data_IF_919648984398
#
_entry.id   IF_919648984398
#
_cell.length_a   1.000
_cell.length_b   1.000
_cell.length_c   1.000
_cell.angle_alpha   90.00
_cell.angle_beta   90.00
_cell.angle_gamma   90.00
#
_symmetry.space_group_name_H-M   'P 1'
#
loop_
_entity.id
_entity.type
_entity.pdbx_description
1 polymer ?
#
# COMPACT_ATOMS: atom_id res chain seq x y z
N UNK A 1 29.57 -8.96 -20.61
CA UNK A 1 28.19 -8.68 -19.97
C UNK A 1 27.82 -8.47 -18.45
N UNK A 2 27.41 -7.31 -17.80
CA UNK A 2 27.61 -7.14 -16.42
C UNK A 2 26.10 -8.58 -16.68
N UNK A 3 26.12 -9.07 -15.18
CA UNK A 3 24.58 -9.97 -14.51
C UNK A 3 23.90 -8.89 -14.45
N UNK A 4 22.31 -8.97 -14.80
CA UNK A 4 21.70 -8.26 -14.16
C UNK A 4 21.58 -8.54 -12.94
N UNK A 5 20.47 -7.46 -12.31
CA UNK A 5 20.31 -7.85 -11.10
C UNK A 5 18.90 -8.35 -10.66
N UNK A 6 19.06 -9.13 -9.52
CA UNK A 6 17.33 -9.22 -9.35
C UNK A 6 16.30 -8.72 -8.53
N UNK A 7 15.29 -8.24 -9.00
CA UNK A 7 14.51 -7.85 -8.22
C UNK A 7 13.22 -8.76 -7.77
N UNK A 8 13.03 -9.40 -6.52
CA UNK A 8 11.65 -10.26 -6.04
C UNK A 8 10.72 -9.43 -5.39
N UNK A 9 9.67 -9.56 -6.07
CA UNK A 9 8.36 -8.98 -5.57
C UNK A 9 7.28 -9.76 -5.11
N UNK A 10 6.80 -9.52 -4.02
CA UNK A 10 5.84 -10.01 -3.07
C UNK A 10 4.30 -8.79 -3.85
N UNK A 11 3.33 -10.36 -3.44
CA UNK A 11 2.22 -9.33 -4.45
C UNK A 11 2.49 -8.68 -5.48
N UNK A 12 3.14 -9.29 -6.38
CA UNK A 12 3.05 -9.52 -8.10
C UNK A 12 2.09 -8.75 -9.31
N UNK A 13 1.31 -9.77 -8.44
CA UNK A 13 -0.38 -9.51 -9.24
C UNK A 13 -1.62 -8.74 -8.72
N UNK A 14 -1.04 -8.01 -7.85
CA UNK A 14 -1.61 -7.10 -7.10
C UNK A 14 -1.49 -5.31 -7.42
N UNK A 15 -1.96 -4.75 -6.83
CA UNK A 15 -1.78 -2.86 -7.33
C UNK A 15 -0.59 -2.53 -7.09
N UNK A 16 0.07 -2.72 -6.25
CA UNK A 16 1.54 -1.77 -6.10
C UNK A 16 2.24 -2.79 -6.55
N UNK A 17 2.41 -4.56 -5.66
CA UNK A 17 3.54 -5.26 -6.85
C UNK A 17 3.54 -5.10 -8.45
N UNK A 18 2.50 -5.15 -8.76
CA UNK A 18 1.75 -5.59 -10.04
C UNK A 18 2.72 -3.73 -10.96
N UNK A 19 2.58 -3.05 -10.39
CA UNK A 19 2.63 -1.30 -10.80
C UNK A 19 4.88 -1.47 -10.40
N UNK A 20 5.06 -2.35 -9.62
CA UNK A 20 6.88 -2.55 -9.71
C UNK A 20 6.92 -3.47 -10.48
N UNK A 21 6.34 -4.25 -10.86
CA UNK A 21 6.68 -5.65 -11.66
C UNK A 21 7.03 -4.83 -13.28
N UNK A 22 5.84 -4.34 -13.39
CA UNK A 22 5.50 -3.60 -14.84
C UNK A 22 6.98 -3.12 -14.80
N UNK A 23 7.15 -1.95 -13.85
CA UNK A 23 8.24 -1.06 -14.34
C UNK A 23 9.60 -1.54 -14.14
N UNK A 24 10.17 -2.53 -13.42
CA UNK A 24 11.13 -3.27 -13.78
C UNK A 24 11.57 -4.07 -14.37
N UNK A 25 10.14 -4.60 -15.14
CA UNK A 25 10.34 -5.69 -16.78
C UNK A 25 10.55 -4.74 -17.66
N UNK A 26 10.79 -3.41 -18.07
CA UNK A 26 10.96 -2.69 -18.94
C UNK A 26 12.48 -2.04 -18.76
N UNK A 27 13.34 -2.55 -17.80
CA UNK A 27 14.62 -1.74 -17.54
C UNK A 27 15.63 -3.18 -17.58
N UNK A 28 16.42 -2.65 -18.61
CA UNK A 28 17.30 -3.65 -19.32
C UNK A 28 18.65 -4.50 -18.53
N UNK A 29 18.92 -3.89 -17.21
CA UNK A 29 19.93 -4.13 -16.28
C UNK A 29 19.02 -5.15 -15.15
N UNK A 30 17.78 -5.54 -15.01
CA UNK A 30 17.15 -6.33 -14.45
C UNK A 30 16.25 -7.35 -14.84
N UNK A 31 16.10 -8.38 -14.20
CA UNK A 31 15.54 -9.63 -13.30
C UNK A 31 14.38 -9.58 -12.89
N UNK A 32 13.27 -9.33 -12.70
CA UNK A 32 11.88 -9.56 -12.17
C UNK A 32 11.51 -11.43 -11.62
N UNK A 33 11.62 -11.48 -10.50
CA UNK A 33 11.01 -12.68 -10.03
C UNK A 33 9.59 -12.24 -8.76
N UNK A 34 8.37 -12.23 -9.81
CA UNK A 34 7.22 -12.37 -9.64
C UNK A 34 6.66 -13.37 -8.44
N UNK A 35 6.54 -12.38 -7.18
CA UNK A 35 5.53 -14.05 -5.87
C UNK A 35 4.42 -13.70 -5.81
N UNK A 36 3.73 -14.76 -5.70
CA UNK A 36 2.53 -14.99 -5.74
C UNK A 36 1.79 -16.05 -5.45
N UNK A 37 0.53 -16.27 -4.30
CA UNK A 37 -0.26 -17.38 -3.96
C UNK A 37 -0.17 -18.50 -4.98
N UNK A 38 -1.28 -17.41 -6.46
CA UNK A 38 -1.45 -18.65 -7.31
C UNK A 38 -0.37 -18.41 -8.81
N UNK A 39 0.62 -18.76 -8.93
CA UNK A 39 1.31 -19.25 -10.45
C UNK A 39 0.39 -19.00 -11.39
N UNK A 40 -0.61 -20.24 -11.32
CA UNK A 40 -1.44 -20.17 -12.85
C UNK A 40 -2.97 -19.27 -13.07
N UNK A 41 -3.01 -18.10 -11.97
CA UNK A 41 -3.94 -17.17 -12.10
C UNK A 41 -3.75 -16.00 -13.87
N UNK A 42 -4.56 -15.70 -14.63
CA UNK A 42 -4.42 -14.91 -15.73
C UNK A 42 -3.23 -13.80 -15.36
N UNK A 43 -3.20 -13.49 -14.78
CA UNK A 43 -2.18 -12.13 -14.04
C UNK A 43 -1.08 -12.11 -14.02
N UNK A 44 -0.67 -13.55 -13.07
CA UNK A 44 0.67 -14.48 -12.96
C UNK A 44 0.77 -14.69 -14.65
N UNK A 45 0.21 -15.48 -15.43
CA UNK A 45 0.54 -15.65 -16.41
C UNK A 45 0.92 -14.85 -17.68
N UNK A 46 0.11 -13.64 -17.15
CA UNK A 46 0.72 -12.36 -18.27
C UNK A 46 2.23 -11.76 -17.79
N UNK A 47 2.42 -11.58 -16.43
CA UNK A 47 3.70 -11.10 -16.13
C UNK A 47 4.73 -12.48 -16.43
N UNK A 48 4.92 -13.64 -16.22
CA UNK A 48 5.47 -14.83 -17.41
C UNK A 48 5.77 -14.52 -18.77
N UNK A 49 4.22 -14.09 -19.34
CA UNK A 49 4.37 -14.16 -21.00
C UNK A 49 5.84 -12.59 -21.29
N UNK A 50 5.67 -11.52 -19.97
CA UNK A 50 6.64 -10.37 -20.24
C UNK A 50 8.24 -11.04 -19.88
N UNK A 51 8.55 -11.77 -19.80
CA UNK A 51 9.82 -12.36 -19.10
C UNK A 51 10.07 -12.36 -17.04
N UNK A 52 9.07 -12.46 -16.75
CA UNK A 52 9.02 -12.51 -15.10
C UNK A 52 9.49 -13.98 -14.48
N UNK A 53 10.10 -14.04 -14.10
CA UNK A 53 9.72 -15.79 -13.42
C UNK A 53 9.11 -15.58 -11.88
N UNK A 54 8.32 -16.60 -12.62
CA UNK A 54 6.48 -16.23 -11.34
C UNK A 54 7.31 -17.48 -10.42
N UNK A 55 7.09 -17.17 -9.33
CA UNK A 55 7.15 -18.00 -8.31
C UNK A 55 6.33 -17.98 -6.98
N UNK A 56 5.92 -19.38 -6.47
CA UNK A 56 4.25 -19.62 -5.82
C UNK A 56 5.22 -19.36 -4.20
N UNK A 57 4.68 -18.19 -3.50
CA UNK A 57 5.23 -17.95 -1.76
C UNK A 57 3.52 -17.97 -1.42
N UNK A 58 3.08 -17.65 -0.18
CA UNK A 58 2.43 -17.64 0.46
C UNK A 58 2.96 -16.99 1.91
N UNK A 59 1.74 -15.82 2.61
CA UNK A 59 2.47 -14.83 4.07
C UNK A 59 2.36 -16.02 4.74
N UNK A 60 1.74 -16.79 4.66
CA UNK A 60 0.80 -17.30 6.29
C UNK A 60 2.23 -18.68 5.92
N UNK A 61 2.94 -18.87 4.99
CA UNK A 61 4.01 -20.08 5.14
C UNK A 61 5.73 -19.04 5.14
N UNK A 62 6.20 -18.69 6.07
CA UNK A 62 7.48 -18.32 5.49
C UNK A 62 8.48 -18.86 5.36
N UNK A 63 8.20 -20.16 5.26
CA UNK A 63 9.39 -21.11 4.63
C UNK A 63 9.55 -21.23 3.17
N UNK A 64 8.49 -20.89 2.73
CA UNK A 64 8.17 -20.44 1.04
C UNK A 64 8.88 -19.44 0.19
N UNK A 65 9.57 -18.55 1.70
CA UNK A 65 10.14 -17.50 1.46
C UNK A 65 11.86 -17.54 0.62
N UNK A 66 12.67 -18.64 1.56
CA UNK A 66 13.33 -19.17 1.42
C UNK A 66 13.94 -19.79 -0.40
N UNK A 67 13.34 -20.01 -0.75
CA UNK A 67 13.47 -20.65 -2.29
C UNK A 67 12.78 -19.28 -2.81
N UNK A 68 11.63 -18.56 -2.96
CA UNK A 68 11.64 -17.51 -3.08
C UNK A 68 12.85 -15.97 -3.54
N UNK A 69 13.36 -16.06 -2.42
CA UNK A 69 14.13 -14.78 -2.47
C UNK A 69 15.43 -14.86 -2.79
N UNK A 70 16.12 -16.60 -2.78
CA UNK A 70 17.37 -16.67 -3.16
C UNK A 70 18.04 -16.06 -4.59
N UNK A 71 19.38 -15.55 -4.41
CA UNK A 71 19.60 -14.38 -5.08
C UNK A 71 19.29 -13.20 -5.39
N UNK A 72 18.21 -12.73 -4.31
CA UNK A 72 17.78 -11.27 -4.57
C UNK A 72 18.81 -9.84 -4.46
N UNK A 73 18.89 -9.23 -5.23
CA UNK A 73 19.61 -7.97 -4.90
C UNK A 73 18.50 -6.86 -3.98
N UNK A 74 17.21 -7.06 -5.03
CA UNK A 74 16.18 -6.05 -4.25
C UNK A 74 15.25 -7.04 -4.35
N UNK A 75 14.20 -6.47 -2.81
CA UNK A 75 13.48 -7.68 -2.58
C UNK A 75 12.04 -6.03 -2.10
N UNK A 76 10.84 -6.16 -3.12
CA UNK A 76 9.50 -5.37 -2.70
C UNK A 76 8.69 -6.30 -1.94
N UNK A 77 8.48 -5.94 -0.69
CA UNK A 77 7.45 -6.51 0.25
C UNK A 77 6.42 -5.52 0.22
N UNK A 78 4.97 -6.35 0.31
CA UNK A 78 3.70 -5.59 0.69
C UNK A 78 2.68 -6.99 1.29
N UNK A 79 2.05 -6.61 1.88
CA UNK A 79 0.65 -7.39 3.05
C UNK A 79 -0.69 -6.59 2.12
N UNK A 80 -1.83 -7.20 2.85
CA UNK A 80 -3.13 -6.62 2.55
C UNK A 80 -3.78 -7.01 3.66
N UNK A 81 -4.06 -5.98 4.52
CA UNK A 81 -5.18 -6.11 5.72
C UNK A 81 -6.36 -6.04 5.06
N UNK A 82 -7.05 -5.39 4.17
CA UNK A 82 -8.30 -5.56 3.61
C UNK A 82 -8.76 -6.61 3.29
N UNK A 83 -7.72 -7.44 2.59
CA UNK A 83 -8.03 -8.80 2.22
C UNK A 83 -8.13 -9.69 2.99
N UNK A 84 -7.74 -9.53 4.49
CA UNK A 84 -7.52 -10.32 5.45
C UNK A 84 -8.69 -10.64 6.15
N UNK A 85 -9.34 -8.91 6.11
CA UNK A 85 -10.32 -8.23 7.08
C UNK A 85 -11.72 -8.80 5.53
N UNK A 86 -11.46 -9.07 4.35
CA UNK A 86 -12.32 -9.45 3.69
C UNK A 86 -12.23 -11.03 3.37
N UNK A 87 -11.43 -11.48 4.10
CA UNK A 87 -11.93 -12.86 3.44
C UNK A 87 -12.82 -13.64 4.68
N UNK A 88 -13.78 -14.38 4.48
CA UNK A 88 -14.63 -14.72 5.21
C UNK A 88 -14.05 -15.97 6.08
N UNK A 89 -13.29 -16.32 5.58
CA UNK A 89 -11.99 -17.32 6.25
C UNK A 89 -11.18 -17.18 7.90
N UNK A 90 -11.52 -15.77 7.83
CA UNK A 90 -10.75 -14.87 8.66
C UNK A 90 -11.98 -14.59 10.01
N UNK A 91 -12.87 -14.31 10.04
CA UNK A 91 -14.28 -14.03 10.91
C UNK A 91 -14.02 -16.02 11.62
N UNK A 92 -13.89 -16.81 11.48
CA UNK A 92 -13.83 -17.88 12.29
C UNK A 92 -12.62 -18.27 13.00
N UNK A 93 -11.38 -17.87 12.04
CA UNK A 93 -10.06 -17.54 12.54
C UNK A 93 -10.28 -16.62 13.97
N UNK A 94 -10.32 -14.98 13.36
CA UNK A 94 -10.77 -14.55 14.59
C UNK A 94 -11.77 -14.70 16.13
N UNK A 95 -12.51 -15.60 15.57
CA UNK A 95 -13.60 -16.13 16.60
C UNK A 95 -13.01 -17.08 17.35
N UNK A 96 -11.96 -17.70 16.77
CA UNK A 96 -11.48 -19.17 17.51
C UNK A 96 -10.17 -18.42 18.53
N UNK A 97 -9.71 -17.42 17.84
CA UNK A 97 -8.64 -16.54 18.96
C UNK A 97 -9.48 -15.36 19.67
N UNK A 98 -11.06 -15.45 20.53
CA UNK A 98 -12.03 -14.40 20.71
C UNK A 98 -11.06 -12.72 21.06
N UNK A 99 -11.34 -12.40 19.46
CA UNK A 99 -10.58 -11.20 18.55
C UNK A 99 -11.89 -10.68 17.94
N UNK A 100 -11.86 -9.51 17.86
CA UNK A 100 -12.44 -8.64 16.87
C UNK A 100 -11.57 -9.27 15.66
N UNK A 101 -12.22 -9.07 14.36
CA UNK A 101 -12.08 -9.11 13.05
C UNK A 101 -10.52 -8.11 12.50
N UNK A 102 -10.70 -6.96 12.57
CA UNK A 102 -9.54 -6.12 12.21
C UNK A 102 -8.45 -6.14 13.19
N UNK A 103 -8.81 -6.35 14.73
CA UNK A 103 -7.70 -7.26 15.89
C UNK A 103 -6.79 -7.95 15.33
N UNK A 104 -7.85 -9.20 14.87
CA UNK A 104 -7.16 -10.22 14.68
C UNK A 104 -6.19 -10.00 13.08
N UNK A 105 -6.93 -9.44 12.23
CA UNK A 105 -6.41 -9.28 10.83
C UNK A 105 -4.90 -8.58 11.01
N UNK A 106 -5.22 -7.34 11.67
CA UNK A 106 -3.96 -6.63 12.10
C UNK A 106 -2.65 -7.45 12.70
N UNK A 107 -2.64 -8.21 13.60
CA UNK A 107 -2.36 -8.99 14.30
C UNK A 107 -1.58 -10.32 13.02
N UNK A 108 -2.72 -10.70 12.59
CA UNK A 108 -2.14 -11.71 11.49
C UNK A 108 -0.70 -10.79 10.62
N UNK A 109 -1.67 -10.19 9.76
CA UNK A 109 -0.63 -9.37 9.27
C UNK A 109 0.65 -8.98 9.40
N UNK A 110 0.80 -8.06 10.73
CA UNK A 110 2.05 -8.28 11.76
C UNK A 110 3.03 -9.86 11.46
N UNK A 111 2.37 -10.67 11.86
CA UNK A 111 3.33 -11.82 12.00
C UNK A 111 3.50 -11.85 10.28
N UNK A 112 2.59 -12.02 8.96
CA UNK A 112 2.77 -12.42 7.99
C UNK A 112 4.55 -11.31 7.89
N UNK A 113 4.23 -10.05 7.78
CA UNK A 113 5.64 -9.14 7.35
C UNK A 113 6.70 -9.64 8.43
N UNK A 114 6.73 -10.00 9.94
CA UNK A 114 7.92 -10.59 10.15
C UNK A 114 8.45 -11.62 9.72
N UNK A 115 7.43 -12.68 9.13
CA UNK A 115 8.07 -13.83 8.37
C UNK A 115 8.63 -13.19 7.40
N UNK A 116 8.50 -12.23 6.53
CA UNK A 116 8.83 -11.82 5.49
C UNK A 116 10.46 -10.87 5.58
N UNK A 117 10.24 -10.35 6.95
CA UNK A 117 11.78 -9.64 7.32
C UNK A 117 12.70 -10.86 7.55
N UNK A 118 12.36 -11.64 8.70
CA UNK A 118 13.46 -12.60 9.19
C UNK A 118 13.75 -13.73 7.54
N UNK A 119 13.01 -13.75 6.91
CA UNK A 119 13.53 -14.34 5.59
C UNK A 119 14.58 -13.41 4.95
N UNK A 120 13.88 -12.17 4.58
CA UNK A 120 14.81 -11.23 3.90
C UNK A 120 16.05 -10.86 4.72
N UNK A 121 16.16 -10.89 5.54
CA UNK A 121 17.43 -10.80 6.39
C UNK A 121 18.44 -11.68 6.53
N UNK A 122 18.00 -13.03 5.49
CA UNK A 122 18.82 -14.22 5.51
C UNK A 122 19.12 -14.19 3.64
N UNK A 123 19.43 -12.81 3.16
CA UNK A 123 19.55 -12.96 2.05
C UNK A 123 20.84 -11.93 1.81
N UNK A 124 21.97 -12.83 1.47
CA UNK A 124 23.43 -11.85 1.56
C UNK A 124 23.74 -11.14 0.35
N UNK A 125 23.30 -11.35 -0.82
CA UNK A 125 23.20 -10.79 -1.90
C UNK A 125 22.11 -9.85 -2.24
N UNK A 126 21.21 -9.20 -0.69
CA UNK A 126 20.10 -8.29 -0.64
C UNK A 126 21.18 -6.80 -0.60
N UNK A 127 21.24 -5.68 -1.77
CA UNK A 127 21.55 -4.71 -1.65
C UNK A 127 19.98 -3.68 -1.10
N UNK A 128 18.92 -3.70 -1.27
CA UNK A 128 17.91 -3.11 -0.59
C UNK A 128 16.77 -4.23 -0.41
N UNK A 129 16.11 -3.54 0.82
CA UNK A 129 14.64 -4.04 0.74
C UNK A 129 13.63 -2.83 1.09
N UNK A 130 12.70 -3.03 0.05
CA UNK A 130 11.70 -1.82 0.57
C UNK A 130 10.74 -2.49 0.71
N UNK A 131 10.10 -2.31 2.38
CA UNK A 131 8.96 -2.68 2.69
C UNK A 131 7.81 -1.44 2.50
N UNK A 132 6.66 -1.75 2.22
CA UNK A 132 5.27 -1.30 1.70
C UNK A 132 4.51 -1.27 3.38
N UNK A 133 4.76 0.21 3.73
CA UNK A 133 4.46 0.44 5.23
C UNK A 133 3.20 1.40 5.06
N UNK A 134 2.81 1.62 6.49
CA UNK A 134 2.08 3.04 6.65
C UNK A 134 2.16 3.79 7.99
N UNK A 135 2.17 4.96 8.27
CA UNK A 135 1.87 5.20 9.65
C UNK A 135 1.62 4.98 11.02
N UNK A 136 2.67 5.02 11.80
CA UNK A 136 2.34 4.26 13.24
C UNK A 136 1.20 5.06 13.86
N UNK A 137 -0.17 5.14 13.29
CA UNK A 137 -1.01 6.04 14.26
C UNK A 137 -1.11 6.39 15.58
N UNK A 138 -1.18 4.91 16.66
CA UNK A 138 -1.02 5.34 17.57
C UNK A 138 0.18 6.10 18.47
N UNK A 139 1.16 6.17 17.79
CA UNK A 139 2.48 6.44 18.19
C UNK A 139 1.92 7.97 17.59
N UNK A 140 1.89 8.39 16.45
CA UNK A 140 2.28 9.93 16.43
C UNK A 140 0.78 10.77 16.90
N UNK A 141 -0.07 10.04 17.13
CA UNK A 141 -1.64 10.64 17.75
C UNK A 141 -1.54 10.44 19.34
N UNK A 142 -0.03 9.97 19.97
CA UNK A 142 0.65 10.09 21.34
C UNK A 142 -1.09 9.23 22.30
N UNK A 143 -1.59 8.56 20.94
CA UNK A 143 -2.29 7.48 21.57
C UNK A 143 -3.65 7.48 21.72
N UNK A 144 -4.12 8.80 20.98
CA UNK A 144 -5.29 9.16 20.62
C UNK A 144 -6.56 8.63 19.90
N UNK A 145 -5.60 8.24 18.66
CA UNK A 145 -6.38 7.45 17.67
C UNK A 145 -5.68 5.54 17.76
N UNK A 146 -6.30 4.88 19.10
CA UNK A 146 -5.51 3.92 18.53
C UNK A 146 -5.93 2.53 18.17
N UNK A 147 -7.03 3.21 17.35
CA UNK A 147 -8.08 2.07 16.06
C UNK A 147 -7.24 1.91 15.02
N UNK A 148 -6.50 2.58 14.53
CA UNK A 148 -5.85 2.36 13.26
C UNK A 148 -5.16 1.22 12.71
N UNK A 149 -6.00 -0.43 12.59
CA UNK A 149 -5.42 -1.64 13.18
C UNK A 149 -4.46 -1.22 11.56
N UNK A 150 -5.18 -0.72 10.35
CA UNK A 150 -4.64 -1.35 9.22
C UNK A 150 -3.15 -0.75 9.10
N UNK A 151 -2.96 0.70 9.42
CA UNK A 151 -2.08 1.72 9.52
C UNK A 151 -0.50 0.72 10.34
N UNK A 152 -1.15 0.18 11.57
CA UNK A 152 -0.40 0.24 12.68
C UNK A 152 -0.18 -1.22 12.97
N UNK A 153 -0.13 -2.18 12.11
CA UNK A 153 -0.29 -3.62 11.62
C UNK A 153 1.55 -3.53 10.67
N UNK A 154 1.24 -3.01 10.09
CA UNK A 154 2.93 -2.17 8.79
C UNK A 154 3.75 -1.78 9.90
N UNK A 155 2.97 -1.25 10.56
CA UNK A 155 4.50 0.21 11.36
C UNK A 155 4.67 -0.55 12.59
N UNK A 156 4.02 -1.91 13.35
CA UNK A 156 4.93 -2.91 14.18
C UNK A 156 5.81 -4.00 13.46
N UNK A 157 5.91 -4.48 12.52
CA UNK A 157 6.68 -5.22 11.88
C UNK A 157 7.46 -3.95 11.25
N UNK A 158 7.70 -3.21 10.95
CA UNK A 158 8.49 -2.06 10.89
C UNK A 158 9.36 -1.76 12.27
N UNK A 159 8.44 -1.64 12.56
CA UNK A 159 9.53 -1.64 14.22
C UNK A 159 10.58 -2.62 14.71
N UNK A 160 9.58 -3.88 14.62
CA UNK A 160 10.23 -5.39 14.58
C UNK A 160 11.58 -5.94 14.02
N UNK A 161 11.85 -5.08 12.42
CA UNK A 161 12.68 -5.22 11.69
C UNK A 161 13.87 -4.47 12.06
N UNK A 162 13.47 -3.03 12.73
CA UNK A 162 14.51 -2.20 13.10
C UNK A 162 15.35 -2.80 14.45
N UNK A 163 14.33 -3.42 15.29
CA UNK A 163 14.68 -3.69 16.33
C UNK A 163 15.85 -5.03 16.74
N UNK A 164 15.17 -6.25 15.74
CA UNK A 164 15.78 -7.44 15.14
C UNK A 164 16.35 -7.85 14.39
N UNK A 165 16.65 -6.48 13.38
CA UNK A 165 17.17 -7.08 12.22
C UNK A 165 18.16 -5.86 11.83
N UNK A 166 18.98 -5.48 12.54
CA UNK A 166 19.62 -4.08 12.14
C UNK A 166 20.28 -3.93 11.04
N UNK A 167 21.36 -5.20 11.00
CA UNK A 167 21.99 -5.04 9.12
C UNK A 167 20.87 -5.25 7.84
N UNK A 168 19.58 -5.63 7.91
CA UNK A 168 18.76 -6.22 6.94
C UNK A 168 18.49 -4.25 7.19
N UNK A 169 18.09 -3.87 8.56
CA UNK A 169 17.31 -2.51 8.71
C UNK A 169 18.48 -1.54 7.79
N UNK A 170 19.83 -1.00 8.31
CA UNK A 170 20.41 -0.67 7.53
C UNK A 170 20.36 -0.11 5.81
N UNK A 171 19.83 -1.30 5.29
CA UNK A 171 19.59 -1.28 3.68
C UNK A 171 18.13 -1.36 3.13
N UNK A 172 17.07 -1.00 4.44
CA UNK A 172 16.17 -1.11 4.35
C UNK A 172 15.08 0.54 4.22
N UNK A 173 14.32 0.59 3.05
CA UNK A 173 13.88 1.53 2.69
C UNK A 173 12.16 1.22 3.00
N UNK A 174 11.05 2.58 3.41
CA UNK A 174 10.41 2.60 3.81
C UNK A 174 9.69 2.97 2.65
N UNK A 175 8.69 2.66 1.70
CA UNK A 175 7.53 2.99 0.98
C UNK A 175 6.22 3.18 1.67
N UNK A 176 5.42 4.31 2.25
CA UNK A 176 4.37 4.73 2.55
C UNK A 176 3.38 5.15 1.55
N UNK A 177 2.46 4.06 1.10
CA UNK A 177 1.34 4.25 0.12
C UNK A 177 0.59 5.24 0.33
N UNK A 178 0.21 5.97 -0.07
CA UNK A 178 -0.81 7.30 -0.17
C UNK A 178 -2.11 7.02 -0.41
N UNK A 179 -2.76 7.41 0.20
CA UNK A 179 -4.22 7.58 -0.26
C UNK A 179 -4.71 6.93 -1.58
N UNK A 180 -5.16 5.61 -2.09
CA UNK A 180 -5.70 5.03 -3.37
C UNK A 180 -6.82 5.96 -4.14
N UNK A 181 -6.37 6.37 -5.28
CA UNK A 181 -7.50 6.91 -6.28
C UNK A 181 -8.77 5.82 -7.17
N UNK A 182 -8.06 4.45 -6.48
CA UNK A 182 -8.73 3.60 -7.15
C UNK A 182 -10.42 3.38 -6.03
N UNK A 183 -9.81 3.73 -4.89
CA UNK A 183 -11.08 3.78 -3.72
C UNK A 183 -12.26 4.60 -4.80
N UNK A 184 -12.11 5.21 -5.31
CA UNK A 184 -13.18 6.05 -5.65
C UNK A 184 -13.61 5.73 -6.97
N UNK A 185 -12.92 4.75 -7.60
CA UNK A 185 -13.50 3.76 -8.82
C UNK A 185 -14.12 2.67 -8.99
N UNK A 186 -13.84 2.00 -7.74
CA UNK A 186 -13.88 0.57 -6.73
C UNK A 186 -15.26 0.13 -5.88
N UNK A 187 -15.18 1.34 -5.18
CA UNK A 187 -15.80 1.28 -3.51
C UNK A 187 -17.18 2.28 -4.36
N UNK A 188 -18.27 1.37 -3.45
CA UNK A 188 -19.42 2.08 -3.45
C UNK A 188 -20.06 2.99 -2.19
N UNK A 189 -18.26 3.08 -1.61
CA UNK A 189 -18.30 4.97 -1.03
C UNK A 189 -18.84 6.15 -1.58
N UNK A 190 -18.53 5.76 -2.92
CA UNK A 190 -19.02 6.59 -4.01
C UNK A 190 -20.59 6.63 -4.19
N UNK A 191 -21.35 6.99 -3.78
CA UNK A 191 -23.15 6.70 -3.98
C UNK A 191 -23.16 7.90 -5.23
N UNK A 192 -24.11 7.79 -6.10
CA UNK A 192 -23.64 8.92 -6.68
C UNK A 192 -23.68 10.08 -7.17
N UNK A 193 -22.55 10.88 -7.22
CA UNK A 193 -21.88 11.67 -7.29
C UNK A 193 -22.08 12.14 -5.62
N UNK A 194 -21.97 11.69 -5.03
CA UNK A 194 -21.22 12.03 -3.08
C UNK A 194 -20.41 11.13 -2.71
N UNK A 195 -18.80 11.96 -2.43
CA UNK A 195 -17.83 11.19 -1.74
C UNK A 195 -18.24 11.61 -0.45
N UNK A 196 -18.69 9.97 0.33
CA UNK A 196 -19.21 10.39 1.38
C UNK A 196 -18.38 10.02 2.52
N UNK A 197 -18.05 10.89 3.82
CA UNK A 197 -16.96 9.59 4.37
C UNK A 197 -16.78 10.94 6.04
N UNK A 198 -16.00 10.49 6.89
CA UNK A 198 -16.07 11.37 7.98
C UNK A 198 -14.53 12.06 8.11
N UNK A 199 -14.07 12.20 6.75
CA UNK A 199 -12.48 13.33 6.70
C UNK A 199 -13.01 14.67 6.55
N UNK A 200 -12.67 15.75 7.03
CA UNK A 200 -12.56 16.71 6.53
C UNK A 200 -12.23 17.20 5.39
N UNK A 201 -12.81 17.43 3.89
CA UNK A 201 -12.43 17.42 3.30
C UNK A 201 -11.13 18.95 2.79
N UNK A 202 -10.95 19.67 3.50
CA UNK A 202 -9.86 20.71 3.00
C UNK A 202 -8.63 20.37 3.93
N UNK A 203 -8.76 18.93 4.58
CA UNK A 203 -7.62 18.06 4.56
C UNK A 203 -6.56 17.77 3.17
N UNK A 204 -5.39 18.18 3.03
CA UNK A 204 -4.68 17.61 2.04
C UNK A 204 -3.85 16.11 2.62
N UNK A 205 -4.51 15.59 1.83
CA UNK A 205 -3.95 14.04 1.44
C UNK A 205 -3.15 13.92 0.53
N UNK A 206 -2.41 12.85 0.77
CA UNK A 206 -1.40 12.31 -0.64
C UNK A 206 -1.94 11.59 -0.99
N UNK A 207 -2.48 11.27 -2.61
CA UNK A 207 -3.03 10.41 -3.65
C UNK A 207 -2.68 9.72 -4.28
N UNK A 208 -2.82 8.56 -4.51
CA UNK A 208 -1.31 7.70 -5.05
C UNK A 208 -2.94 6.97 -6.85
N UNK A 209 -2.52 6.60 -7.53
CA UNK A 209 -2.77 5.68 -8.63
C UNK A 209 -1.85 4.67 -8.12
N UNK A 210 -2.15 3.87 -7.27
CA UNK A 210 -0.86 2.70 -6.85
C UNK A 210 -0.66 1.61 -7.99
N UNK A 211 -1.58 1.19 -8.85
CA UNK A 211 -1.42 0.41 -10.01
C UNK A 211 -0.59 0.92 -10.93
N UNK A 212 -0.21 2.23 -11.16
CA UNK A 212 0.59 3.30 -12.03
C UNK A 212 2.12 3.86 -10.99
N UNK A 213 1.90 4.41 -9.77
CA UNK A 213 3.05 4.75 -9.27
C UNK A 213 3.73 4.48 -8.64
N UNK A 214 3.23 3.21 -8.05
CA UNK A 214 4.20 2.47 -6.94
C UNK A 214 5.71 2.05 -7.80
N UNK A 215 5.79 1.58 -9.10
CA UNK A 215 6.59 0.98 -9.21
C UNK A 215 7.54 2.54 -9.55
N UNK A 216 7.62 3.42 -10.29
CA UNK A 216 7.92 4.39 -10.60
C UNK A 216 8.97 5.20 -9.37
N UNK A 217 8.05 4.97 -8.17
CA UNK A 217 8.33 5.63 -6.86
C UNK A 217 9.41 5.04 -6.31
N UNK A 218 9.35 3.50 -6.77
CA UNK A 218 9.90 2.51 -5.57
C UNK A 218 11.59 1.92 -6.58
N UNK A 219 11.10 2.40 -7.71
CA UNK A 219 12.60 2.53 -8.89
C UNK A 219 13.34 3.34 -8.63
N UNK A 220 12.87 4.73 -7.98
CA UNK A 220 13.34 5.77 -7.21
C UNK A 220 13.99 5.67 -6.23
N UNK A 221 13.41 4.87 -5.28
CA UNK A 221 13.37 4.37 -4.10
C UNK A 221 15.10 3.46 -4.12
N UNK A 222 15.06 2.69 -5.11
CA UNK A 222 15.90 1.48 -5.46
C UNK A 222 17.46 2.24 -5.70
N UNK A 223 16.99 3.25 -7.13
CA UNK A 223 17.81 3.86 -7.18
C UNK A 223 18.80 5.14 -6.17
N UNK A 224 17.92 5.21 -5.60
CA UNK A 224 18.51 5.98 -4.37
C UNK A 224 19.93 6.08 -3.30
N UNK A 225 20.20 6.92 -3.32
CA UNK A 225 22.16 6.75 -2.67
C UNK A 225 21.79 5.77 -1.45
N UNK A 226 20.81 5.86 -0.65
CA UNK A 226 20.83 5.30 0.66
C UNK A 226 19.21 5.15 0.36
N UNK A 227 18.87 4.68 2.22
CA UNK A 227 17.62 4.01 2.87
C UNK A 227 16.85 5.33 2.62
N UNK A 228 15.45 5.51 2.30
CA UNK A 228 14.68 6.43 2.76
C UNK A 228 13.15 6.40 3.27
N UNK A 229 12.67 7.00 3.93
CA UNK A 229 11.10 6.64 4.57
C UNK A 229 10.31 7.35 3.08
N UNK A 230 10.01 6.90 2.65
CA UNK A 230 8.96 7.44 1.24
C UNK A 230 7.71 7.83 1.03
N UNK A 231 7.10 8.51 1.64
CA UNK A 231 5.61 8.76 1.31
C UNK A 231 5.39 8.92 -0.08
N UNK A 232 4.80 7.93 -0.97
CA UNK A 232 4.01 7.61 -2.31
C UNK A 232 3.07 8.61 -2.74
N UNK A 233 3.20 9.27 -3.56
CA UNK A 233 1.81 10.07 -4.28
C UNK A 233 2.07 10.85 -5.54
N UNK A 234 1.49 10.53 -6.36
CA UNK A 234 1.05 11.77 -7.25
C UNK A 234 0.74 13.11 -7.26
N UNK A 235 -0.31 13.40 -5.93
CA UNK A 235 -0.41 14.59 -5.61
C UNK A 235 -0.68 14.71 -4.40
N UNK A 236 -0.71 15.80 -3.82
CA UNK A 236 -1.00 16.40 -2.37
C UNK A 236 -1.89 17.36 -2.36
N UNK A 237 -3.21 17.07 -2.51
CA UNK A 237 -4.66 17.68 -2.46
C UNK A 237 -5.27 17.33 -1.83
N UNK A 238 -6.87 18.39 -1.18
CA UNK A 238 -6.99 18.22 -0.43
C UNK A 238 -8.65 17.42 -1.20
N UNK A 239 -9.25 16.59 -0.44
CA UNK A 239 -10.53 15.33 -0.90
C UNK A 239 -11.32 16.77 -1.65
N UNK A 240 -11.71 18.06 -1.17
CA UNK A 240 -12.83 19.05 -2.14
C UNK A 240 -11.52 19.60 -3.43
N UNK A 241 -10.92 19.75 -3.56
CA UNK A 241 -9.72 19.94 -4.40
C UNK A 241 -9.40 18.75 -5.55
N UNK A 242 -9.73 17.51 -4.95
CA UNK A 242 -9.95 16.36 -5.64
C UNK A 242 -11.33 16.42 -6.55
N UNK A 243 -11.89 16.34 -6.09
CA UNK A 243 -14.06 16.38 -6.25
C UNK A 243 -13.85 17.50 -7.41
N UNK A 244 -13.43 18.58 -7.40
CA UNK A 244 -13.39 19.82 -8.22
C UNK A 244 -12.49 19.43 -9.15
N UNK A 245 -11.59 18.67 -9.48
CA UNK A 245 -10.62 17.93 -10.49
C UNK A 245 -11.75 16.75 -10.99
N UNK A 246 -12.16 16.14 -10.11
CA UNK A 246 -12.89 14.84 -10.82
C UNK A 246 -13.78 15.76 -11.42
N UNK A 247 -14.62 16.32 -11.11
CA UNK A 247 -16.31 17.53 -11.70
C UNK A 247 -15.63 18.25 -12.97
N UNK A 248 -14.32 19.05 -12.83
CA UNK A 248 -13.94 19.47 -14.51
C UNK A 248 -13.72 18.94 -15.29
N UNK A 249 -12.91 17.39 -15.24
CA UNK A 249 -12.14 16.90 -16.06
C UNK A 249 -13.82 15.53 -16.75
N UNK A 250 -14.36 15.06 -15.54
CA UNK A 250 -15.31 14.15 -16.29
C UNK A 250 -16.70 15.02 -16.61
N UNK A 251 -16.73 16.46 -16.21
CA UNK A 251 -18.21 16.79 -16.59
C UNK A 251 -19.41 16.38 -15.78
N UNK A 252 -19.14 15.35 -14.84
CA UNK A 252 -20.01 15.11 -13.71
C UNK A 252 -19.62 15.88 -12.31
N UNK A 253 -20.95 16.32 -11.92
CA UNK A 253 -20.79 17.21 -10.31
C UNK A 253 -21.24 16.40 -9.64
N UNK A 254 -19.97 16.83 -8.55
CA UNK A 254 -19.91 15.72 -7.23
C UNK A 254 -19.48 17.13 -6.35
N UNK A 255 -19.62 16.75 -5.18
CA UNK A 255 -19.82 17.13 -3.82
C UNK A 255 -19.24 16.50 -3.00
N UNK A 256 -18.29 16.85 -1.62
CA UNK A 256 -18.16 15.84 -0.62
C UNK A 256 -18.78 16.14 0.19
N UNK A 257 -19.53 15.03 1.13
CA UNK A 257 -20.71 15.10 2.12
C UNK A 257 -19.49 14.59 3.51
N UNK A 258 -19.51 15.20 4.21
CA UNK A 258 -19.15 14.89 6.08
C UNK A 258 -19.90 14.37 6.88
N UNK A 259 -19.90 13.08 6.93
CA UNK A 259 -20.97 12.52 8.38
C UNK A 259 -20.09 12.77 9.72
N UNK A 260 -21.17 13.15 10.44
CA UNK A 260 -20.74 13.01 11.87
C UNK A 260 -20.18 11.00 12.41
N UNK A 261 -19.47 11.77 13.60
CA UNK A 261 -18.86 10.48 13.88
C UNK A 261 -19.53 9.42 14.34
N UNK A 262 -19.15 8.44 14.09
CA UNK A 262 -20.11 7.37 14.02
C UNK A 262 -21.19 6.78 13.33
N UNK A 263 -21.57 7.81 11.90
CA UNK A 263 -21.79 7.84 11.12
C UNK A 263 -21.96 7.20 10.07
N UNK A 264 -22.58 6.18 9.05
CA UNK A 264 -22.26 5.63 7.70
C UNK A 264 -23.26 5.61 6.92
N UNK A 265 -22.73 5.86 5.78
CA UNK A 265 -23.91 5.40 4.78
C UNK A 265 -24.75 4.26 4.63
N UNK A 266 -23.83 2.59 4.79
CA UNK A 266 -24.44 1.71 5.29
C UNK A 266 -23.46 1.39 6.26
N UNK A 267 -24.29 -0.04 7.50
CA UNK A 267 -24.11 -0.43 8.90
C UNK A 267 -22.80 -0.87 8.31
N UNK A 268 -21.67 -0.36 9.04
CA UNK A 268 -20.71 -1.30 9.61
C UNK A 268 -21.16 -1.57 10.96
N UNK A 269 -19.50 -3.23 10.63
CA UNK A 269 -19.78 -3.25 12.14
C UNK A 269 -18.92 -2.25 13.47
N UNK A 270 -19.46 -2.54 14.29
CA UNK A 270 -19.05 -1.48 15.24
C UNK A 270 -17.19 -0.98 15.56
N UNK A 271 -16.59 -2.40 15.38
CA UNK A 271 -15.00 -2.60 14.95
C UNK A 271 -14.47 -1.97 13.91
N UNK A 272 -15.38 -1.91 12.78
CA UNK A 272 -15.22 -1.30 11.15
C UNK A 272 -15.16 0.09 11.67
N UNK A 273 -16.40 0.32 12.14
CA UNK A 273 -17.04 2.04 12.31
C UNK A 273 -16.19 2.90 13.18
N UNK A 274 -15.58 1.92 14.45
CA UNK A 274 -14.00 2.93 15.18
C UNK A 274 -12.96 2.66 14.01
N UNK A 275 -12.46 2.25 13.52
CA UNK A 275 -11.15 2.17 12.98
C UNK A 275 -11.48 3.35 12.17
N UNK A 276 -12.60 3.23 11.23
CA UNK A 276 -12.79 4.42 10.39
C UNK A 276 -12.48 5.98 10.92
N UNK A 277 -13.51 5.40 11.74
CA UNK A 277 -13.71 7.10 12.61
C UNK A 277 -12.46 7.57 13.15
N UNK A 278 -11.57 6.92 13.60
CA UNK A 278 -9.86 6.97 14.40
C UNK A 278 -9.30 7.58 12.94
N UNK A 279 -8.89 6.89 11.93
CA UNK A 279 -8.49 6.91 10.57
C UNK A 279 -8.39 8.38 9.96
N UNK A 280 -10.16 8.89 10.23
CA UNK A 280 -10.46 10.10 9.55
C UNK A 280 -9.92 11.18 10.85
N UNK A 281 -10.32 10.70 11.87
CA UNK A 281 -9.69 12.21 13.03
C UNK A 281 -8.46 12.23 12.88
N UNK A 282 -7.46 10.76 13.03
CA UNK A 282 -6.25 10.73 12.53
C UNK A 282 -5.65 11.79 11.68
N UNK A 283 -5.96 11.56 10.45
CA UNK A 283 -5.19 11.95 9.11
C UNK A 283 -5.91 13.94 9.19
N UNK A 284 -7.04 14.43 10.16
CA UNK A 284 -7.44 15.58 10.32
C UNK A 284 -6.54 16.20 11.16
N UNK A 285 -5.94 15.46 12.47
CA UNK A 285 -5.37 16.60 13.01
C UNK A 285 -3.86 16.17 13.32
N UNK A 286 -3.28 14.89 12.51
CA UNK A 286 -1.96 15.10 12.35
C UNK A 286 -1.57 14.44 11.14
N UNK A 287 -2.33 14.51 9.97
CA UNK A 287 -2.26 14.47 8.24
C UNK A 287 -2.07 12.74 8.56
N UNK A 288 -1.86 12.31 7.25
CA UNK A 288 -1.94 11.21 6.52
C UNK A 288 -0.52 10.50 7.70
N UNK A 289 0.51 10.94 7.19
CA UNK A 289 2.07 10.18 8.01
C UNK A 289 2.14 10.95 9.63
N UNK A 290 1.17 10.92 10.59
CA UNK A 290 1.43 11.76 11.66
C UNK A 290 2.66 13.16 11.67
N UNK A 291 3.05 13.55 10.26
CA UNK A 291 4.06 14.48 10.94
C UNK A 291 5.63 14.12 11.46
N UNK A 292 5.81 12.63 11.03
CA UNK A 292 7.10 12.14 10.69
C UNK A 292 8.14 12.98 10.27
N UNK A 293 9.03 13.24 10.91
CA UNK A 293 9.87 14.60 10.44
C UNK A 293 11.09 13.25 9.36
N UNK A 294 10.97 12.26 9.34
CA UNK A 294 11.86 11.48 8.59
C UNK A 294 11.61 10.89 7.27
N UNK A 295 9.75 11.59 7.17
CA UNK A 295 9.32 10.95 5.73
C UNK A 295 9.70 11.85 4.40
N UNK A 296 10.46 11.03 3.54
CA UNK A 296 10.92 12.46 2.29
C UNK A 296 9.46 11.92 1.42
N UNK A 297 9.71 12.86 0.52
CA UNK A 297 8.58 13.39 -0.56
C UNK A 297 9.14 12.84 -1.82
N UNK A 298 8.02 11.93 -3.04
CA UNK A 298 8.89 11.58 -3.88
C UNK A 298 9.79 12.44 -5.23
N UNK A 299 9.37 14.34 -5.12
CA UNK A 299 10.17 14.80 -5.50
C UNK A 299 11.81 14.97 -5.18
N UNK A 300 11.88 14.69 -4.27
CA UNK A 300 12.78 14.91 -2.94
C UNK A 300 14.17 14.30 -3.38
N UNK A 301 13.19 12.64 -4.26
CA UNK A 301 14.48 11.53 -4.27
C UNK A 301 16.16 12.14 -5.26
N UNK A 302 16.65 11.42 -5.30
CA UNK A 302 17.47 11.70 -6.65
C UNK A 302 17.52 11.36 -7.81
N UNK A 303 16.55 10.78 -7.87
CA UNK A 303 15.88 9.62 -9.31
C UNK A 303 14.47 10.38 -9.57
N UNK A 304 13.69 11.66 -9.14
CA UNK A 304 12.65 11.81 -8.82
C UNK A 304 11.61 11.18 -9.73
N UNK A 305 10.63 10.42 -9.58
CA UNK A 305 9.45 9.51 -10.71
C UNK A 305 8.91 10.66 -11.23
N UNK A 306 8.24 10.72 -12.89
CA UNK A 306 7.78 11.87 -13.91
C UNK A 306 6.14 10.80 -13.25
N UNK A 307 5.47 11.58 -12.46
CA UNK A 307 3.88 10.76 -12.15
C UNK A 307 2.91 11.36 -13.32
N UNK A 308 1.81 10.90 -13.81
CA UNK A 308 0.49 11.40 -14.05
C UNK A 308 -0.25 12.22 -13.55
N UNK A 309 -1.13 12.92 -14.15
CA UNK A 309 -1.61 13.98 -12.70
C UNK A 309 -2.99 13.11 -12.52
N UNK A 310 -3.87 13.05 -11.55
CA UNK A 310 -5.29 13.18 -10.88
C UNK A 310 -5.83 13.85 -12.06
N UNK A 311 -5.80 14.48 -12.76
CA UNK A 311 -7.17 15.09 -13.97
C UNK A 311 -6.43 13.58 -14.98
N UNK A 312 -5.23 12.81 -15.16
CA UNK A 312 -5.23 12.40 -15.99
C UNK A 312 -5.64 11.28 -15.77
N UNK A 313 -5.58 10.83 -14.61
CA UNK A 313 -6.13 9.26 -13.95
C UNK A 313 -7.53 9.12 -14.19
N UNK A 314 -8.28 9.97 -13.77
CA UNK A 314 -9.80 10.80 -13.65
C UNK A 314 -10.23 10.40 -15.75
N UNK A 315 -9.46 10.88 -15.88
CA UNK A 315 -9.79 10.61 -17.81
C UNK A 315 -9.99 9.37 -18.29
N UNK A 316 -9.13 8.45 -17.54
CA UNK A 316 -9.00 7.07 -17.68
C UNK A 316 -10.00 6.17 -17.72
N UNK A 317 -10.84 6.90 -16.77
CA UNK A 317 -11.65 6.02 -16.04
C UNK A 317 -13.36 5.68 -17.06
N UNK A 318 -13.61 4.74 -16.57
CA UNK A 318 -14.67 4.44 -17.08
C UNK A 318 -16.09 4.48 -16.47
N UNK A 319 -16.49 6.04 -16.17
CA UNK A 319 -17.72 6.54 -15.33
C UNK A 319 -19.15 5.85 -15.21
N UNK A 320 -19.01 5.46 -16.62
CA UNK A 320 -21.06 4.59 -16.91
C UNK A 320 -20.96 3.47 -15.66
N UNK A 321 -20.15 2.70 -15.10
CA UNK A 321 -19.61 1.75 -14.66
C UNK A 321 -19.48 1.76 -13.03
N UNK A 322 -19.52 2.83 -12.53
CA UNK A 322 -19.58 3.65 -11.58
C UNK A 322 -20.63 4.30 -11.05
N UNK A 323 -21.58 4.96 -11.99
CA UNK A 323 -22.47 5.77 -11.51
C UNK A 323 -23.60 5.55 -12.48
N UNK A 324 -23.92 4.58 -13.42
CA UNK A 324 -24.69 4.12 -13.69
C UNK A 324 -24.65 4.99 -15.15
N UNK A 325 -25.37 4.68 -16.45
CA UNK A 325 -25.55 5.29 -17.54
C UNK A 325 -27.20 6.14 -17.30
#
# INVERSE_FOLDING_TARGET
MSSKKLIVILGATGNQGGSVAETFLQEPGWQVRAVTRNPSSSKAQALATRGAEVVKADLDDPSSFIPAFKGAHVIFAVSDFWGLFGDPASQGKAAAADQPLNVWAANHETEQLKGVIDAAAKVHTLERFVLSSLSNAAKWSSGKYPHVYHFDSKAKAEAYGGENHPELWAKTSIFQAGYFLSNFVSNPITLPRRFIGGLDPDVELPFIAAEEDTGPIVKAIVLDSGPKKVIGYRARISLRGLIETFSRVTGIKAEPVVLPKGESVVPFPPELQRELDDNWGYWTEFGYYGGDPTVVHPQDLEHAPKLNSVADYFKKQDWSKVFGS
#
